data_IF_563530228852
#
_entry.id   IF_563530228852
#
_cell.length_a   1.000
_cell.length_b   1.000
_cell.length_c   1.000
_cell.angle_alpha   90.00
_cell.angle_beta   90.00
_cell.angle_gamma   90.00
#
_symmetry.space_group_name_H-M   'P 1'
#
loop_
_entity.id
_entity.type
_entity.pdbx_description
1 polymer ?
#
# COMPACT_ATOMS: atom_id res chain seq x y z
N UNK A 1 6.13 39.78 21.08
CA UNK A 1 4.86 40.23 20.22
C UNK A 1 5.22 38.58 19.68
N UNK A 2 4.33 37.60 20.37
CA UNK A 2 4.36 35.86 20.01
C UNK A 2 3.12 35.91 18.34
N UNK A 3 3.80 35.08 17.69
CA UNK A 3 3.77 34.74 16.41
C UNK A 3 1.86 33.79 16.29
N UNK A 4 1.64 34.57 15.48
CA UNK A 4 0.63 34.70 14.15
C UNK A 4 0.71 32.65 13.85
N UNK A 5 0.58 32.19 14.39
CA UNK A 5 0.11 30.51 13.73
C UNK A 5 -0.93 30.52 13.14
N UNK A 6 -1.29 30.43 11.61
CA UNK A 6 -2.32 30.12 11.14
C UNK A 6 -3.26 29.01 11.61
N UNK A 7 -4.42 29.55 11.99
CA UNK A 7 -5.57 28.51 12.01
C UNK A 7 -5.56 27.67 10.76
N UNK A 8 -5.19 26.64 11.06
CA UNK A 8 -4.97 25.81 9.63
C UNK A 8 -6.87 25.43 9.93
N UNK A 9 -7.59 25.50 8.96
CA UNK A 9 -8.76 24.96 8.37
C UNK A 9 -9.32 23.69 9.17
N UNK A 10 -10.13 24.03 10.04
CA UNK A 10 -10.45 22.52 10.88
C UNK A 10 -11.80 22.36 9.86
N UNK A 11 -11.90 21.70 8.71
CA UNK A 11 -12.65 20.96 7.67
C UNK A 11 -12.44 20.13 6.89
N UNK A 12 -11.29 19.49 6.65
CA UNK A 12 -10.82 18.62 5.86
C UNK A 12 -11.02 17.36 6.53
N UNK A 13 -11.81 17.12 5.90
CA UNK A 13 -12.01 15.12 6.43
C UNK A 13 -10.77 14.32 5.39
N UNK A 14 -9.76 14.29 6.59
CA UNK A 14 -8.78 13.44 6.13
C UNK A 14 -9.02 12.11 6.31
N UNK A 15 -7.89 11.46 5.43
CA UNK A 15 -8.01 10.14 5.67
C UNK A 15 -6.70 9.71 6.35
N UNK A 16 -6.74 8.65 7.35
CA UNK A 16 -5.60 8.24 7.90
C UNK A 16 -4.85 7.09 7.38
N UNK A 17 -4.20 6.27 7.04
CA UNK A 17 -3.36 4.90 6.66
C UNK A 17 -3.50 3.63 7.95
N UNK A 18 -4.64 3.56 8.42
CA UNK A 18 -4.66 3.24 9.71
C UNK A 18 -4.00 1.86 9.90
N UNK A 19 -3.95 0.38 9.33
CA UNK A 19 -3.38 -0.30 9.38
C UNK A 19 -3.04 -0.92 7.81
N UNK A 20 -1.70 -1.96 7.79
CA UNK A 20 -1.22 -2.96 6.81
C UNK A 20 -1.67 -4.20 7.35
N UNK A 21 -2.06 -5.01 7.15
CA UNK A 21 -1.93 -6.55 7.74
C UNK A 21 -1.72 -7.41 6.24
N UNK A 22 -1.04 -8.13 6.78
CA UNK A 22 0.13 -9.18 5.72
C UNK A 22 -1.29 -10.90 6.46
N UNK A 23 -1.65 -11.32 5.38
CA UNK A 23 -2.38 -12.60 5.79
C UNK A 23 -1.84 -13.97 4.40
N UNK A 24 -0.50 -14.86 4.76
CA UNK A 24 -0.38 -15.82 4.10
C UNK A 24 -0.90 -17.09 4.29
N UNK A 25 -1.53 -17.98 3.19
CA UNK A 25 -2.15 -18.83 3.27
C UNK A 25 -1.37 -19.98 2.14
N UNK A 26 -1.28 -21.26 1.80
CA UNK A 26 -0.72 -21.97 1.09
C UNK A 26 -0.20 -21.43 -0.55
N UNK A 27 -1.41 -20.79 -0.89
CA UNK A 27 -1.14 -20.58 -2.69
C UNK A 27 -1.71 -19.13 -2.91
N UNK A 28 -1.88 -18.00 -1.37
CA UNK A 28 -2.44 -16.78 -1.71
C UNK A 28 -1.73 -16.11 -0.89
N UNK A 29 -1.33 -15.07 -0.57
CA UNK A 29 -0.99 -13.97 -0.06
C UNK A 29 -2.09 -12.85 -0.05
N UNK A 30 -2.75 -12.70 1.13
CA UNK A 30 -3.51 -11.06 0.98
C UNK A 30 -2.69 -10.14 1.39
N UNK A 31 -3.01 -9.07 1.45
CA UNK A 31 -2.56 -7.73 1.84
C UNK A 31 -3.80 -6.94 1.96
N UNK A 32 -4.21 -6.64 3.43
CA UNK A 32 -5.41 -5.76 3.95
C UNK A 32 -4.70 -4.51 4.23
N UNK A 33 -4.87 -3.42 3.29
CA UNK A 33 -4.73 -2.23 3.74
C UNK A 33 -5.91 -1.39 3.84
N UNK A 34 -5.52 -0.83 5.22
CA UNK A 34 -7.07 -0.17 6.11
C UNK A 34 -6.82 1.20 6.16
N UNK A 35 -7.96 2.09 5.85
CA UNK A 35 -7.57 3.62 5.68
C UNK A 35 -8.64 3.86 5.79
N UNK A 36 -8.95 5.52 6.09
CA UNK A 36 -10.05 6.15 6.36
C UNK A 36 -11.03 6.74 5.42
N UNK A 37 -12.07 7.02 6.09
CA UNK A 37 -12.95 7.04 4.67
C UNK A 37 -12.12 8.54 4.04
N UNK A 38 -12.86 8.33 3.13
CA UNK A 38 -12.72 9.99 1.68
C UNK A 38 -11.31 9.69 1.22
N UNK A 39 -10.82 8.32 1.47
CA UNK A 39 -9.31 8.07 0.71
C UNK A 39 -9.24 8.04 -0.81
N UNK A 40 -9.00 8.29 -1.94
CA UNK A 40 -9.04 7.79 -3.57
C UNK A 40 -7.27 7.21 -3.87
N UNK A 41 -7.65 6.18 -4.40
CA UNK A 41 -6.63 5.05 -4.86
C UNK A 41 -6.45 5.23 -6.34
N UNK A 42 -4.83 5.02 -6.59
CA UNK A 42 -4.78 4.81 -7.82
C UNK A 42 -3.53 3.66 -7.86
N UNK A 43 -3.27 2.63 -8.57
CA UNK A 43 -2.22 2.05 -8.50
C UNK A 43 -1.58 1.76 -10.23
N UNK A 44 -0.35 1.20 -10.22
CA UNK A 44 0.79 0.95 -11.28
C UNK A 44 1.64 0.04 -10.96
N UNK A 45 2.21 -0.40 -12.53
CA UNK A 45 2.97 -1.32 -12.35
C UNK A 45 4.51 -0.33 -12.86
N UNK A 46 5.82 -0.38 -12.22
CA UNK A 46 6.87 -0.49 -12.46
C UNK A 46 7.69 -1.36 -12.83
N UNK A 47 8.39 -1.49 -13.99
CA UNK A 47 9.44 -2.34 -14.45
C UNK A 47 11.29 -1.51 -14.46
N UNK A 48 12.10 -2.38 -13.75
CA UNK A 48 13.65 -1.76 -13.18
C UNK A 48 13.76 -1.28 -12.15
N UNK A 49 13.48 -1.63 -11.14
CA UNK A 49 12.99 -2.63 -10.55
C UNK A 49 11.42 -3.04 -10.40
N UNK A 50 11.17 -4.04 -10.97
CA UNK A 50 9.85 -4.92 -11.02
C UNK A 50 8.76 -4.13 -9.14
N UNK A 51 7.94 -3.07 -9.42
CA UNK A 51 6.94 -2.88 -8.70
C UNK A 51 5.90 -2.90 -8.85
N UNK A 52 4.83 -2.58 -7.45
CA UNK A 52 3.75 -2.36 -7.90
C UNK A 52 3.24 -1.29 -6.58
N UNK A 53 3.11 0.24 -7.30
CA UNK A 53 2.91 1.23 -6.94
C UNK A 53 1.39 1.49 -6.25
N UNK A 54 0.86 1.79 -5.20
CA UNK A 54 -0.80 2.08 -4.79
C UNK A 54 -0.35 3.78 -4.15
N UNK A 55 -1.12 4.03 -5.02
CA UNK A 55 -1.10 5.73 -4.12
C UNK A 55 -2.37 6.24 -3.69
N UNK A 56 -2.30 6.48 -2.12
CA UNK A 56 -3.51 6.96 -1.28
C UNK A 56 -3.57 8.06 -1.60
N UNK A 57 -4.56 8.87 -1.63
CA UNK A 57 -4.75 10.47 -1.86
C UNK A 57 -5.72 10.93 -0.89
N UNK A 58 -5.75 11.97 -0.10
CA UNK A 58 -6.20 12.73 1.04
C UNK A 58 -6.20 11.53 2.43
N UNK A 59 -4.75 11.23 2.62
CA UNK A 59 -4.15 10.55 3.57
C UNK A 59 -2.82 11.59 4.08
N UNK A 60 -3.58 12.01 5.28
CA UNK A 60 -2.63 12.98 6.15
C UNK A 60 -1.54 12.32 7.18
N UNK A 61 -1.67 10.82 7.37
CA UNK A 61 -0.31 10.13 8.28
C UNK A 61 -0.95 8.84 7.94
N UNK A 62 0.25 8.27 8.29
CA UNK A 62 0.41 6.55 8.28
C UNK A 62 0.70 6.37 9.93
N UNK A 63 -0.07 5.53 10.45
CA UNK A 63 -0.16 4.89 11.67
C UNK A 63 0.30 3.41 11.42
N UNK A 64 0.27 2.69 10.48
CA UNK A 64 0.32 1.63 10.18
C UNK A 64 2.26 1.51 10.18
N UNK A 65 2.53 -0.13 10.16
CA UNK A 65 3.88 -0.25 9.74
C UNK A 65 4.14 0.03 8.33
N UNK A 66 5.39 0.76 8.50
CA UNK A 66 6.11 1.63 7.22
C UNK A 66 7.13 0.50 6.39
N UNK A 67 7.45 -0.48 7.16
CA UNK A 67 8.11 -1.42 6.02
C UNK A 67 7.70 -2.70 6.76
N UNK A 68 7.58 -3.33 5.63
CA UNK A 68 6.88 -5.05 6.07
C UNK A 68 7.92 -6.13 5.18
N UNK A 69 8.61 -6.86 5.73
CA UNK A 69 9.25 -8.13 5.27
C UNK A 69 8.60 -8.83 5.08
N UNK A 70 8.40 -9.35 3.61
CA UNK A 70 7.42 -10.47 2.96
C UNK A 70 8.29 -11.99 2.79
N UNK A 71 9.57 -11.72 1.68
CA UNK A 71 9.93 -12.47 0.68
C UNK A 71 9.51 -13.77 0.48
N UNK A 72 8.19 -13.66 0.07
CA UNK A 72 7.47 -14.23 -0.34
C UNK A 72 5.90 -14.56 -1.69
N UNK A 73 6.12 -15.25 -2.89
CA UNK A 73 5.28 -14.67 -3.63
C UNK A 73 5.68 -14.23 -4.46
N UNK A 74 6.98 -13.98 -4.34
CA UNK A 74 7.55 -12.74 -5.66
C UNK A 74 7.46 -11.04 -4.79
N UNK A 75 6.95 -11.20 -3.86
CA UNK A 75 7.06 -10.21 -3.14
C UNK A 75 7.96 -9.80 -1.84
N UNK A 76 9.48 -8.92 -2.07
CA UNK A 76 10.37 -8.80 -1.10
C UNK A 76 10.17 -8.09 -0.02
N UNK A 77 9.89 -6.87 0.09
CA UNK A 77 9.19 -6.29 1.14
C UNK A 77 8.19 -5.28 0.57
N UNK A 78 6.54 -4.51 1.64
CA UNK A 78 6.13 -4.21 1.37
C UNK A 78 6.55 -2.53 1.88
N UNK A 79 6.20 -1.54 1.40
CA UNK A 79 6.74 -0.22 2.08
C UNK A 79 5.86 0.83 2.62
N UNK A 80 5.00 1.41 3.13
CA UNK A 80 4.85 2.87 3.01
C UNK A 80 4.82 4.19 3.49
N UNK A 81 4.80 5.13 2.90
CA UNK A 81 5.77 6.42 2.84
C UNK A 81 4.33 7.33 2.65
N UNK A 82 5.17 8.39 3.24
CA UNK A 82 4.13 9.90 2.61
C UNK A 82 5.23 10.32 1.43
N UNK A 83 4.35 10.16 0.22
CA UNK A 83 5.27 10.81 -0.96
C UNK A 83 5.16 12.58 -1.03
N UNK A 84 3.69 13.14 -0.70
CA UNK A 84 3.40 14.26 -0.97
C UNK A 84 2.56 14.75 0.18
N UNK A 85 2.28 16.26 0.61
CA UNK A 85 1.60 16.54 1.33
C UNK A 85 0.29 15.69 1.03
N UNK A 86 -1.00 15.11 2.29
CA UNK A 86 -1.81 14.65 2.05
C UNK A 86 -1.79 13.64 1.53
N UNK A 87 -0.83 12.72 0.75
CA UNK A 87 -0.51 11.40 0.30
C UNK A 87 0.54 10.58 0.55
N UNK A 88 0.05 9.33 0.99
CA UNK A 88 0.42 8.21 1.03
C UNK A 88 0.78 7.03 -0.30
N UNK A 89 2.02 6.79 -0.45
CA UNK A 89 2.16 5.56 -1.23
C UNK A 89 2.75 4.44 -0.60
N UNK A 90 1.92 3.10 -0.88
CA UNK A 90 2.51 1.84 -0.65
C UNK A 90 3.25 1.02 -1.57
N UNK A 91 4.43 0.90 -1.80
CA UNK A 91 5.25 0.22 -2.56
C UNK A 91 5.33 -1.14 -2.24
N UNK A 92 4.97 -2.21 -2.72
CA UNK A 92 5.70 -3.68 -3.50
C UNK A 92 6.97 -4.18 -4.29
N UNK A 93 7.93 -4.27 -3.45
CA UNK A 93 8.99 -4.54 -4.11
C UNK A 93 8.82 -6.07 -4.74
N UNK A 94 9.15 -6.63 -5.63
CA UNK A 94 9.30 -7.44 -6.14
C UNK A 94 10.26 -8.31 -6.27
N UNK A 95 10.57 -9.45 -5.81
CA UNK A 95 12.07 -10.37 -6.20
C UNK A 95 11.88 -10.39 -7.58
N UNK A 96 11.27 -11.16 -8.27
CA UNK A 96 11.00 -12.25 -9.42
C UNK A 96 10.05 -11.00 -10.32
N UNK A 97 9.58 -11.66 -11.50
CA UNK A 97 8.58 -11.33 -12.46
C UNK A 97 7.08 -11.31 -11.45
N UNK A 98 6.31 -10.30 -12.14
CA UNK A 98 5.05 -10.14 -10.85
C UNK A 98 4.22 -11.16 -11.20
N UNK A 99 3.62 -11.71 -9.81
CA UNK A 99 2.96 -12.59 -9.89
C UNK A 99 1.73 -11.83 -10.39
N UNK A 100 0.85 -12.62 -10.64
CA UNK A 100 -0.83 -12.54 -10.93
C UNK A 100 -1.53 -11.85 -9.63
N UNK A 101 -2.00 -10.26 -9.43
CA UNK A 101 -2.15 -10.08 -8.38
C UNK A 101 -4.07 -9.41 -8.73
N UNK A 102 -4.86 -9.20 -7.91
CA UNK A 102 -6.28 -8.94 -7.81
C UNK A 102 -6.18 -7.65 -7.00
N UNK A 103 -6.65 -6.71 -7.01
CA UNK A 103 -7.00 -5.29 -5.86
C UNK A 103 -8.08 -5.44 -6.05
N UNK A 104 -9.13 -5.63 -4.53
CA UNK A 104 -10.83 -5.84 -4.44
C UNK A 104 -10.60 -4.49 -3.54
N UNK A 105 -11.61 -3.24 -3.58
CA UNK A 105 -11.99 -2.49 -2.88
C UNK A 105 -13.02 -3.15 -1.65
N UNK A 106 -12.47 -2.85 -0.72
CA UNK A 106 -13.29 -3.04 0.95
C UNK A 106 -14.17 -2.18 1.21
N UNK A 107 -15.03 -2.82 1.68
CA UNK A 107 -16.00 -1.86 3.29
C UNK A 107 -14.75 -0.33 4.11
N UNK A 108 -13.55 -1.06 4.37
CA UNK A 108 -12.62 -0.34 5.35
C UNK A 108 -11.25 0.30 4.41
N UNK A 109 -11.04 -0.33 3.07
CA UNK A 109 -9.89 0.35 2.17
C UNK A 109 -9.72 -0.83 0.94
N UNK A 110 -8.61 -1.31 0.80
CA UNK A 110 -8.20 -2.26 -0.33
C UNK A 110 -7.63 -3.27 0.27
N UNK A 111 -7.93 -4.47 -0.58
CA UNK A 111 -7.14 -5.86 -0.30
C UNK A 111 -6.60 -6.62 -1.89
N UNK A 112 -5.39 -6.42 -1.54
CA UNK A 112 -4.49 -6.96 -2.59
C UNK A 112 -4.12 -8.51 -2.35
N UNK A 113 -4.66 -9.25 -3.21
CA UNK A 113 -4.67 -10.58 -3.38
C UNK A 113 -3.40 -11.20 -4.39
N UNK A 114 -2.46 -11.89 -4.02
CA UNK A 114 -1.53 -12.17 -4.99
C UNK A 114 -1.45 -13.71 -4.89
N UNK A 115 -1.33 -14.08 -6.10
CA UNK A 115 -0.86 -15.66 -6.05
C UNK A 115 0.20 -16.49 -6.34
N UNK A 116 0.48 -17.63 -5.94
CA UNK A 116 1.53 -18.16 -6.22
C UNK A 116 1.63 -18.56 -7.51
N UNK A 117 2.56 -17.99 -8.73
CA UNK A 117 3.12 -18.51 -10.07
C UNK A 117 3.71 -19.61 -9.40
N UNK A 118 3.28 -20.81 -10.18
CA UNK A 118 4.53 -22.08 -10.25
C UNK A 118 5.37 -21.63 -11.47
N UNK A 119 6.50 -21.22 -10.51
CA UNK A 119 8.02 -21.34 -11.07
C UNK A 119 7.94 -22.58 -12.02
N UNK A 120 8.12 -22.12 -13.57
CA UNK A 120 8.39 -22.97 -14.53
C UNK A 120 9.61 -23.05 -14.24
N UNK A 121 9.69 -24.69 -13.91
CA UNK A 121 11.44 -25.01 -13.32
C UNK A 121 11.51 -25.01 -15.03
N UNK A 122 12.80 -24.04 -15.92
CA UNK A 122 13.49 -24.82 -16.82
C UNK A 122 14.24 -25.92 -16.56
N UNK A 123 13.82 -26.82 -17.03
CA UNK A 123 14.27 -28.07 -17.26
C UNK A 123 15.76 -28.16 -18.05
#
# INVERSE_FOLDING_TARGET
MPALFAAKDVNKETGLLNKISLTKEENTLEVDIIFGPYTSHRHFELSEPNRIVLDLINIEDILSDRHLEVNDFGIQTIRAGMFKTNAARVVFDLKDKLSPYKITKTKKGLKITFRKKKLKKRS
#
